data_IF_283456067060
#
_entry.id   IF_283456067060
#
_cell.length_a   1.000
_cell.length_b   1.000
_cell.length_c   1.000
_cell.angle_alpha   90.00
_cell.angle_beta   90.00
_cell.angle_gamma   90.00
#
_symmetry.space_group_name_H-M   'P 1'
#
loop_
_entity.id
_entity.type
_entity.pdbx_description
1 polymer ?
#
# COMPACT_ATOMS: atom_id res chain seq x y z
N UNK A 1 11.14 5.47 -6.65
CA UNK A 1 10.31 5.88 -7.83
C UNK A 1 10.98 4.90 -9.10
N UNK A 2 10.24 4.46 -10.09
CA UNK A 2 10.78 4.24 -11.18
C UNK A 2 11.27 5.17 -11.83
N UNK A 3 12.20 4.95 -12.72
CA UNK A 3 12.82 6.24 -13.91
C UNK A 3 11.81 6.14 -15.04
N UNK A 4 11.03 7.41 -15.39
CA UNK A 4 10.28 7.75 -16.18
C UNK A 4 11.23 8.22 -18.03
N UNK A 5 11.36 7.42 -18.53
CA UNK A 5 12.37 7.39 -20.07
C UNK A 5 11.55 8.27 -20.77
N UNK A 6 10.37 8.27 -21.16
CA UNK A 6 9.67 9.35 -22.15
C UNK A 6 7.73 8.68 -21.87
N UNK A 7 7.36 9.58 -22.59
CA UNK A 7 5.77 9.74 -22.83
C UNK A 7 5.54 10.36 -23.86
N UNK A 8 4.27 9.66 -24.34
CA UNK A 8 3.26 10.35 -25.70
C UNK A 8 2.20 9.35 -26.39
N UNK A 9 1.88 9.75 -27.31
CA UNK A 9 1.11 8.82 -28.27
C UNK A 9 1.66 7.94 -29.47
N UNK A 10 1.56 6.60 -29.67
CA UNK A 10 1.76 6.16 -30.45
C UNK A 10 0.75 6.08 -31.16
N UNK A 11 0.39 6.36 -32.84
CA UNK A 11 -1.17 6.90 -32.91
C UNK A 11 -2.28 7.13 -31.99
N UNK A 12 -3.25 6.67 -31.19
CA UNK A 12 -4.02 7.04 -30.38
C UNK A 12 -4.23 5.93 -29.58
N UNK A 13 -2.99 5.59 -29.13
CA UNK A 13 -2.18 4.90 -27.97
C UNK A 13 -1.50 5.64 -27.20
N UNK A 14 -1.74 5.73 -25.22
CA UNK A 14 -1.02 6.45 -25.02
C UNK A 14 -0.21 5.59 -24.25
N UNK A 15 1.37 5.94 -24.37
CA UNK A 15 2.16 4.97 -23.39
C UNK A 15 3.15 5.72 -22.50
N UNK A 16 3.86 5.46 -21.33
CA UNK A 16 5.30 5.60 -20.47
C UNK A 16 5.82 4.76 -20.63
N UNK A 17 7.08 5.15 -21.08
CA UNK A 17 8.29 4.31 -21.42
C UNK A 17 9.23 4.27 -19.77
N UNK A 18 9.69 3.59 -18.97
CA UNK A 18 9.75 3.29 -17.94
C UNK A 18 10.95 2.32 -17.45
N UNK A 19 11.93 2.86 -16.68
CA UNK A 19 12.78 2.08 -16.04
C UNK A 19 12.25 0.25 -16.04
N UNK A 20 12.63 -0.53 -16.57
CA UNK A 20 12.63 -1.94 -16.33
C UNK A 20 12.61 -2.37 -15.10
N UNK A 21 12.11 -2.84 -14.47
CA UNK A 21 11.98 -3.94 -13.28
C UNK A 21 12.21 -4.95 -12.74
N UNK A 22 13.65 -5.80 -13.04
CA UNK A 22 13.52 -7.36 -13.22
C UNK A 22 13.24 -8.11 -11.77
N UNK A 23 13.52 -7.19 -10.99
CA UNK A 23 13.08 -7.90 -9.69
C UNK A 23 12.08 -8.61 -9.02
N UNK A 24 11.17 -8.38 -9.65
CA UNK A 24 9.41 -8.87 -10.03
C UNK A 24 9.11 -8.22 -8.79
N UNK A 25 7.61 -8.64 -8.13
CA UNK A 25 6.76 -7.81 -7.47
C UNK A 25 7.06 -8.32 -6.03
N UNK A 26 6.53 -7.24 -5.12
CA UNK A 26 6.20 -7.77 -3.67
C UNK A 26 5.16 -9.05 -3.39
N UNK A 27 4.07 -8.94 -4.26
CA UNK A 27 3.22 -9.98 -4.06
C UNK A 27 3.92 -11.45 -4.54
N UNK A 28 4.84 -11.53 -5.67
CA UNK A 28 5.58 -12.84 -5.45
C UNK A 28 6.42 -12.93 -4.79
N UNK A 29 6.95 -11.98 -3.98
CA UNK A 29 8.16 -12.59 -2.63
C UNK A 29 6.85 -12.85 -1.52
N UNK A 30 6.25 -12.25 -1.24
CA UNK A 30 5.35 -12.71 -0.33
C UNK A 30 4.39 -13.83 -0.40
N UNK A 31 4.23 -14.35 -1.71
CA UNK A 31 4.01 -15.92 -1.76
C UNK A 31 4.96 -16.44 -1.56
N UNK A 32 6.04 -16.39 -2.16
CA UNK A 32 7.55 -17.46 -1.46
C UNK A 32 7.62 -17.37 0.05
N UNK A 33 7.04 -16.54 0.88
CA UNK A 33 7.34 -16.36 2.19
C UNK A 33 8.82 -15.53 2.51
N UNK A 34 7.93 -15.18 3.58
CA UNK A 34 9.64 -13.91 3.88
C UNK A 34 9.50 -14.09 5.53
N UNK A 35 10.88 -13.97 6.78
CA UNK A 35 11.08 -13.63 7.45
C UNK A 35 10.51 -12.17 8.08
N UNK A 36 9.83 -12.24 9.67
CA UNK A 36 9.56 -11.05 10.44
C UNK A 36 10.47 -9.54 10.05
N UNK A 37 11.57 -10.52 9.96
CA UNK A 37 13.00 -9.71 10.35
C UNK A 37 13.09 -8.91 8.46
N UNK A 38 12.72 -9.69 7.60
CA UNK A 38 13.16 -9.06 6.15
C UNK A 38 11.51 -8.24 5.95
N UNK A 39 10.70 -8.33 6.35
CA UNK A 39 9.51 -7.93 6.20
C UNK A 39 9.63 -6.28 6.92
N UNK A 40 10.04 -6.63 8.21
CA UNK A 40 10.48 -5.06 8.78
C UNK A 40 11.11 -4.48 8.16
N UNK A 41 12.43 -4.62 7.81
CA UNK A 41 13.34 -3.81 6.86
C UNK A 41 12.80 -3.83 5.69
N UNK A 42 12.34 -4.43 4.61
CA UNK A 42 11.20 -4.05 3.66
C UNK A 42 10.05 -2.70 3.93
N UNK A 43 9.65 -3.28 4.76
CA UNK A 43 8.79 -2.27 5.16
C UNK A 43 9.11 -0.66 5.78
N UNK A 44 10.51 -0.45 6.31
CA UNK A 44 11.52 0.75 6.60
C UNK A 44 11.69 1.17 5.25
N UNK A 45 12.31 0.64 4.03
CA UNK A 45 12.66 1.09 2.86
C UNK A 45 11.47 1.30 2.39
N UNK A 46 10.26 0.94 1.98
CA UNK A 46 8.91 1.61 1.33
C UNK A 46 8.57 2.43 2.30
N UNK A 47 8.43 2.62 3.18
CA UNK A 47 8.45 4.19 4.27
C UNK A 47 9.23 5.08 3.85
N UNK A 48 10.78 4.65 3.66
CA UNK A 48 11.44 6.04 3.34
C UNK A 48 10.98 6.38 1.68
N UNK A 49 10.55 5.47 0.67
CA UNK A 49 10.52 6.12 -0.52
C UNK A 49 8.86 7.10 -0.44
N UNK A 50 7.99 6.55 0.43
CA UNK A 50 6.73 7.23 0.75
C UNK A 50 7.16 8.50 1.15
N UNK A 51 7.62 8.63 2.06
CA UNK A 51 8.42 10.05 2.98
C UNK A 51 9.01 10.64 1.65
N UNK A 52 9.35 10.11 0.50
CA UNK A 52 9.81 11.35 -0.68
C UNK A 52 8.94 11.88 -1.86
N UNK A 53 7.67 10.68 -1.71
CA UNK A 53 6.85 11.57 -2.36
C UNK A 53 6.02 12.08 -1.42
N UNK A 54 5.70 12.21 -0.47
CA UNK A 54 5.24 12.31 0.45
C UNK A 54 5.24 14.28 0.58
N UNK A 55 6.84 14.30 0.75
CA UNK A 55 6.91 15.68 0.77
C UNK A 55 7.01 16.55 -0.38
N UNK A 56 6.53 16.02 -1.66
CA UNK A 56 6.22 16.66 -2.77
C UNK A 56 4.79 16.65 -2.61
N UNK A 57 3.63 16.45 -1.56
CA UNK A 57 2.38 16.34 -1.56
C UNK A 57 1.94 15.46 -2.46
N UNK A 58 2.84 14.53 -2.89
CA UNK A 58 2.09 13.64 -4.08
C UNK A 58 1.31 12.08 -2.61
N UNK A 59 0.48 11.81 -3.08
CA UNK A 59 -0.27 10.64 -2.40
C UNK A 59 -0.27 9.53 -3.00
N UNK A 60 -0.22 8.16 -2.69
CA UNK A 60 0.20 7.03 -3.17
C UNK A 60 -1.84 6.27 -3.87
N UNK A 61 -2.17 6.42 -2.85
CA UNK A 61 -3.87 6.16 -3.22
C UNK A 61 -3.94 5.11 -3.30
N UNK A 62 -2.98 3.94 -4.12
CA UNK A 62 -3.41 2.28 -4.35
C UNK A 62 -2.07 1.71 -4.14
N UNK A 63 -1.50 1.78 -3.16
CA UNK A 63 -0.33 1.34 -2.42
C UNK A 63 -1.08 0.03 -2.21
N UNK A 64 -0.17 -1.29 -3.13
CA UNK A 64 -0.89 -2.53 -2.69
C UNK A 64 0.51 -3.73 -3.67
N UNK A 65 0.77 -4.39 -2.83
CA UNK A 65 1.77 -5.30 -3.15
C UNK A 65 2.26 -5.51 -4.31
N UNK A 66 1.70 -5.62 -5.62
CA UNK A 66 1.77 -5.08 -7.13
C UNK A 66 2.58 -4.03 -7.74
N UNK A 67 2.42 -3.37 -6.90
CA UNK A 67 2.49 -1.82 -7.52
C UNK A 67 3.94 -1.69 -6.06
N UNK A 68 4.82 -2.29 -5.46
CA UNK A 68 5.71 -2.42 -5.32
C UNK A 68 6.79 -3.51 -6.08
N UNK A 69 8.08 -3.03 -6.94
CA UNK A 69 8.45 -3.58 -7.42
C UNK A 69 10.16 -3.59 -7.09
N UNK A 70 11.03 -4.97 -7.69
CA UNK A 70 12.18 -4.52 -7.10
C UNK A 70 13.14 -4.46 -8.27
N UNK A 71 14.54 -3.53 -7.83
CA UNK A 71 15.66 -3.97 -9.18
C UNK A 71 16.12 -4.99 -8.73
N UNK A 72 17.10 -5.16 -9.61
CA UNK A 72 17.90 -6.36 -9.94
C UNK A 72 18.37 -6.23 -8.01
N UNK A 73 19.17 -5.17 -7.93
CA UNK A 73 20.01 -4.99 -6.73
C UNK A 73 19.14 -5.32 -5.53
N UNK A 74 17.52 -5.85 -5.53
CA UNK A 74 16.93 -5.97 -3.97
C UNK A 74 16.31 -5.16 -4.29
N UNK A 75 16.67 -3.51 -4.60
CA UNK A 75 16.06 -2.19 -3.86
C UNK A 75 14.29 -2.28 -4.15
N UNK A 76 13.44 -2.08 -3.51
CA UNK A 76 11.58 -1.74 -3.67
C UNK A 76 11.89 -0.41 -4.38
N UNK A 77 10.42 -0.40 -5.21
CA UNK A 77 10.21 0.72 -6.22
C UNK A 77 9.35 0.82 -6.28
N UNK A 78 8.32 1.88 -6.21
CA UNK A 78 6.79 2.23 -5.81
C UNK A 78 6.52 2.50 -7.14
N UNK A 79 5.89 1.87 -8.17
CA UNK A 79 5.37 2.37 -9.18
C UNK A 79 3.83 2.39 -9.22
N UNK A 80 2.96 2.76 -10.27
CA UNK A 80 1.32 2.76 -10.47
C UNK A 80 0.93 3.57 -9.39
N UNK A 81 1.34 5.25 -9.36
CA UNK A 81 0.26 6.81 -8.93
C UNK A 81 -0.53 6.82 -8.99
N UNK A 82 -1.82 6.00 -8.10
CA UNK A 82 -2.89 6.27 -8.63
C UNK A 82 -3.49 7.68 -9.09
N UNK A 83 -2.66 8.22 -9.93
CA UNK A 83 -2.74 9.12 -10.86
C UNK A 83 -4.84 9.48 -11.43
N UNK A 84 -4.72 8.22 -12.36
CA UNK A 84 -5.89 7.98 -12.32
C UNK A 84 -7.31 8.13 -11.37
N UNK A 85 -7.48 8.36 -10.39
CA UNK A 85 -8.42 8.44 -9.57
C UNK A 85 -8.68 9.72 -9.06
N UNK A 86 -8.06 10.75 -10.10
CA UNK A 86 -7.89 12.19 -9.53
C UNK A 86 -9.06 12.63 -10.33
N UNK A 87 -9.11 12.37 -11.41
CA UNK A 87 -9.97 12.72 -12.67
C UNK A 87 -11.51 12.42 -12.01
N UNK A 88 -12.14 11.96 -11.56
CA UNK A 88 -13.46 11.63 -11.38
C UNK A 88 -14.18 11.79 -9.76
N UNK A 89 -13.50 13.01 -8.86
CA UNK A 89 -13.32 12.55 -7.11
C UNK A 89 -15.71 13.10 -7.37
N UNK A 90 -15.95 12.88 -8.06
CA UNK A 90 -17.78 13.05 -7.24
C UNK A 90 -18.37 11.83 -7.85
N UNK A 91 -18.05 11.09 -8.85
CA UNK A 91 -19.10 9.80 -8.85
C UNK A 91 -18.43 8.83 -9.49
N UNK A 92 -18.09 7.36 -8.26
CA UNK A 92 -18.40 6.36 -9.25
C UNK A 92 -17.72 5.21 -7.73
N UNK A 93 -18.19 5.23 -6.82
CA UNK A 93 -18.53 3.83 -6.15
C UNK A 93 -19.73 3.12 -6.91
N UNK A 94 -20.37 3.63 -8.00
CA UNK A 94 -21.11 2.58 -8.66
C UNK A 94 -21.27 3.25 -10.21
N UNK A 95 -20.36 2.36 -11.11
CA UNK A 95 -20.54 2.80 -12.73
C UNK A 95 -20.64 1.21 -13.28
N UNK A 96 -21.52 0.82 -13.21
CA UNK A 96 -21.69 -0.87 -14.24
C UNK A 96 -20.29 -1.29 -14.74
N UNK A 97 -20.06 -2.34 -14.51
CA UNK A 97 -19.40 -3.46 -14.99
C UNK A 97 -18.03 -3.65 -15.24
N UNK A 98 -17.40 -2.30 -14.88
CA UNK A 98 -16.29 -2.18 -14.31
C UNK A 98 -15.43 -3.12 -13.34
N UNK A 99 -14.40 -3.91 -13.37
CA UNK A 99 -13.55 -4.43 -12.31
C UNK A 99 -13.26 -3.61 -11.13
N UNK A 100 -13.70 -3.25 -10.09
CA UNK A 100 -13.49 -2.65 -9.34
C UNK A 100 -12.03 -3.06 -8.60
N UNK A 101 -11.34 -2.27 -8.10
CA UNK A 101 -10.03 -3.21 -7.56
C UNK A 101 -10.42 -3.32 -6.64
N UNK A 102 -10.07 -4.59 -6.06
CA UNK A 102 -10.42 -5.10 -4.99
C UNK A 102 -9.95 -4.23 -3.85
N UNK A 103 -10.41 -3.94 -2.93
CA UNK A 103 -9.95 -3.10 -1.99
C UNK A 103 -9.74 -3.10 -0.45
N UNK A 104 -8.51 -4.68 -0.81
CA UNK A 104 -8.12 -5.10 0.13
C UNK A 104 -6.71 -4.68 1.19
N UNK A 105 -6.22 -3.06 0.19
CA UNK A 105 -5.43 -2.50 1.39
C UNK A 105 -6.02 -1.16 1.46
N UNK A 106 -7.10 -0.70 0.76
CA UNK A 106 -7.61 0.46 1.05
C UNK A 106 -7.66 1.41 2.76
N UNK A 107 -7.23 2.27 3.24
CA UNK A 107 -7.20 2.96 4.44
C UNK A 107 -9.54 3.09 4.44
N UNK A 108 -9.60 3.28 5.61
CA UNK A 108 -11.01 3.16 6.15
C UNK A 108 -11.63 4.81 5.20
N UNK A 109 -10.58 5.92 5.32
CA UNK A 109 -11.26 6.92 4.76
C UNK A 109 -11.85 7.10 3.29
N UNK A 110 -10.19 6.01 2.65
CA UNK A 110 -10.92 5.74 1.06
C UNK A 110 -12.04 4.99 1.10
N UNK A 111 -12.46 4.06 1.74
CA UNK A 111 -13.62 3.37 1.70
C UNK A 111 -14.82 4.13 2.01
N UNK A 112 -14.62 4.87 2.42
CA UNK A 112 -15.83 6.14 2.80
C UNK A 112 -15.90 7.01 1.86
N UNK A 113 -15.02 7.19 0.97
CA UNK A 113 -15.23 8.21 0.00
C UNK A 113 -14.87 9.47 0.42
N UNK A 114 -14.05 9.65 1.44
CA UNK A 114 -13.49 10.60 2.19
C UNK A 114 -11.63 11.22 1.73
N UNK A 115 -11.77 12.50 1.94
CA UNK A 115 -10.10 12.71 1.35
C UNK A 115 -8.73 11.96 1.57
N UNK A 116 -8.64 11.24 1.00
CA UNK A 116 -7.15 10.69 1.65
C UNK A 116 -6.14 11.56 1.52
N UNK A 117 -5.13 11.44 2.87
CA UNK A 117 -3.91 11.81 2.60
C UNK A 117 -2.58 10.99 2.96
N UNK A 118 -1.36 11.38 3.44
CA UNK A 118 -0.18 10.30 3.38
C UNK A 118 0.02 9.56 4.51
N UNK A 119 -1.37 8.99 5.52
CA UNK A 119 -1.50 8.51 6.82
C UNK A 119 -2.52 7.32 5.63
N UNK A 120 -3.08 7.68 4.63
CA UNK A 120 -3.59 6.72 3.85
C UNK A 120 -3.06 5.21 3.45
N UNK A 121 -1.47 6.03 2.89
CA UNK A 121 -0.70 5.14 2.32
C UNK A 121 0.35 4.05 3.09
N UNK A 122 0.55 4.92 4.62
CA UNK A 122 0.95 4.31 5.98
C UNK A 122 -0.41 3.13 6.33
N UNK A 123 -1.58 3.12 6.16
CA UNK A 123 -2.68 2.60 6.34
C UNK A 123 -2.46 1.10 5.48
N UNK A 124 -2.43 1.54 4.23
CA UNK A 124 -1.91 0.72 2.99
C UNK A 124 -0.96 -0.22 3.08
N UNK A 125 0.46 0.35 3.43
CA UNK A 125 1.74 -0.13 4.28
C UNK A 125 1.56 -0.91 5.17
N UNK A 126 0.36 -0.90 6.15
CA UNK A 126 0.09 -1.62 7.39
C UNK A 126 -0.42 -2.94 6.82
N UNK A 127 -1.32 -2.87 6.23
CA UNK A 127 -2.12 -4.12 5.39
C UNK A 127 -1.10 -4.82 4.86
N UNK A 128 0.05 -4.45 4.20
CA UNK A 128 0.64 -4.75 3.73
C UNK A 128 1.87 -5.80 4.29
N UNK A 129 1.94 -4.92 5.41
CA UNK A 129 3.26 -5.28 6.55
C UNK A 129 2.19 -6.67 6.98
N UNK A 130 1.25 -6.66 7.68
CA UNK A 130 0.54 -7.77 8.04
C UNK A 130 1.11 -8.90 7.38
N UNK A 131 0.25 -8.98 6.00
CA UNK A 131 0.79 -9.85 5.08
C UNK A 131 2.18 -10.48 4.52
N UNK A 132 2.86 -9.74 4.72
CA UNK A 132 4.18 -9.93 4.60
C UNK A 132 4.52 -10.99 6.28
N UNK A 133 4.21 -10.41 7.63
CA UNK A 133 4.48 -11.07 8.67
C UNK A 133 3.87 -12.46 8.43
N UNK A 134 2.20 -12.43 8.67
CA UNK A 134 1.33 -13.15 9.02
C UNK A 134 1.20 -14.40 7.77
N UNK A 135 1.38 -13.90 6.50
CA UNK A 135 1.75 -14.79 5.37
C UNK A 135 0.16 -15.17 4.99
N UNK A 136 -0.85 -14.41 5.50
CA UNK A 136 -2.23 -14.44 5.13
C UNK A 136 -2.84 -12.62 5.02
N UNK A 137 -3.49 -12.37 4.12
CA UNK A 137 -4.55 -11.06 3.99
C UNK A 137 -4.82 -10.54 5.52
N UNK A 138 -4.95 -9.20 5.71
CA UNK A 138 -5.42 -8.88 6.94
C UNK A 138 -6.64 -8.88 6.97
N UNK A 139 -7.29 -8.73 5.98
CA UNK A 139 -8.72 -9.34 6.02
C UNK A 139 -9.30 -10.20 4.99
N UNK A 140 -10.40 -11.47 5.22
CA UNK A 140 -10.78 -12.59 4.38
C UNK A 140 -11.31 -12.12 2.94
N UNK A 141 -11.64 -13.15 2.44
CA UNK A 141 -12.57 -13.11 1.03
C UNK A 141 -13.74 -12.50 1.45
N UNK A 142 -14.46 -12.08 1.97
CA UNK A 142 -16.07 -11.52 2.31
C UNK A 142 -16.76 -10.57 0.68
N UNK A 143 -15.94 -10.58 -0.45
CA UNK A 143 -16.21 -9.70 -1.75
C UNK A 143 -15.92 -8.12 -1.04
N UNK A 144 -15.92 -7.62 -1.65
CA UNK A 144 -15.98 -6.11 -2.10
C UNK A 144 -16.50 -5.68 -1.05
N UNK A 145 -18.27 -5.30 -1.10
CA UNK A 145 -18.59 -5.08 0.03
C UNK A 145 -17.74 -5.08 1.75
N UNK A 146 -17.76 -6.40 1.95
CA UNK A 146 -17.48 -7.08 3.00
C UNK A 146 -15.86 -6.45 3.91
N UNK A 147 -14.97 -6.65 2.77
CA UNK A 147 -13.88 -5.87 2.76
C UNK A 147 -14.04 -4.61 3.05
N UNK A 148 -15.02 -3.53 2.33
CA UNK A 148 -15.06 -2.40 2.60
C UNK A 148 -15.18 -2.37 4.65
N UNK A 149 -16.40 -3.38 4.55
CA UNK A 149 -16.62 -3.17 6.47
C UNK A 149 -15.89 -3.73 7.01
N UNK A 150 -15.02 -4.79 6.98
CA UNK A 150 -13.57 -4.48 7.80
C UNK A 150 -12.68 -3.57 7.89
N UNK A 151 -12.34 -3.07 6.51
CA UNK A 151 -11.57 -1.80 6.76
C UNK A 151 -12.20 -0.90 7.36
N UNK A 152 -13.56 -0.52 7.93
CA UNK A 152 -14.18 0.51 8.29
C UNK A 152 -14.47 0.06 9.42
N UNK A 153 -14.50 -1.08 10.19
CA UNK A 153 -15.32 -1.15 11.43
C UNK A 153 -14.17 -2.53 11.73
N UNK A 154 -14.21 -3.30 11.18
CA UNK A 154 -13.28 -4.44 11.43
C UNK A 154 -12.22 -4.63 12.63
N UNK A 155 -12.61 -5.42 13.98
CA UNK A 155 -11.46 -5.31 14.59
C UNK A 155 -9.98 -6.04 13.27
N UNK A 156 -9.17 -4.95 14.25
CA UNK A 156 -7.18 -5.51 13.51
C UNK A 156 -7.09 -6.86 14.15
N UNK A 157 -6.63 -7.78 13.59
CA UNK A 157 -6.52 -8.92 13.45
C UNK A 157 -4.99 -9.27 14.55
N UNK A 158 -5.31 -9.99 15.63
CA UNK A 158 -3.88 -10.34 16.69
C UNK A 158 -2.93 -10.80 15.75
N UNK A 159 -1.72 -10.76 16.13
CA UNK A 159 -0.57 -11.59 15.18
C UNK A 159 -0.75 -12.62 16.41
N UNK A 160 0.06 -13.95 15.54
CA UNK A 160 0.34 -15.02 16.30
C UNK A 160 1.06 -14.54 17.19
N UNK A 161 1.36 -15.46 18.66
CA UNK A 161 2.09 -15.25 19.58
C UNK A 161 3.34 -15.41 18.98
N UNK A 162 4.16 -15.98 18.51
CA UNK A 162 5.60 -15.46 18.33
C UNK A 162 6.06 -14.45 17.30
N UNK A 163 4.55 -13.57 17.07
CA UNK A 163 4.99 -12.57 16.01
C UNK A 163 4.22 -11.30 17.42
N UNK A 164 4.23 -11.17 17.94
CA UNK A 164 3.52 -10.57 19.22
C UNK A 164 4.24 -9.36 19.68
N UNK A 165 5.52 -9.24 19.17
CA UNK A 165 6.37 -8.14 19.30
C UNK A 165 6.41 -6.63 17.87
N UNK A 166 5.79 -7.03 17.27
CA UNK A 166 4.81 -6.60 16.11
C UNK A 166 4.03 -5.96 15.99
N UNK A 167 2.72 -6.71 17.01
CA UNK A 167 1.45 -5.96 17.00
C UNK A 167 1.20 -4.48 17.36
N UNK A 168 2.17 -3.72 17.81
CA UNK A 168 1.88 -2.55 18.40
C UNK A 168 2.42 -1.62 17.06
N UNK A 169 3.31 -2.42 16.37
CA UNK A 169 3.40 -1.68 14.92
C UNK A 169 2.30 -1.71 13.93
N UNK A 170 2.15 -3.15 14.02
CA UNK A 170 0.16 -3.22 13.41
C UNK A 170 -0.90 -2.67 13.81
N UNK A 171 -0.83 -2.24 15.25
CA UNK A 171 -2.12 -2.11 15.46
C UNK A 171 -2.12 -0.24 15.05
N UNK A 172 -0.92 0.20 15.24
CA UNK A 172 -0.63 1.85 15.08
C UNK A 172 -0.96 2.46 13.39
N UNK A 173 -0.36 1.62 12.45
CA UNK A 173 -0.12 1.25 11.18
C UNK A 173 -1.95 1.50 10.78
N UNK A 174 -2.92 0.25 11.66
CA UNK A 174 -4.29 -0.19 10.94
C UNK A 174 -5.43 0.90 11.96
N UNK A 175 -4.58 1.73 12.49
CA UNK A 175 -5.81 2.43 13.47
C UNK A 175 -6.63 2.86 12.64
N UNK A 176 -8.06 3.07 12.88
CA UNK A 176 -9.00 3.40 12.40
C UNK A 176 -8.74 4.85 11.73
N UNK A 177 -8.76 5.76 13.52
CA UNK A 177 -8.75 7.16 12.87
C UNK A 177 -7.38 7.45 12.82
N UNK A 178 -7.24 8.25 11.78
CA UNK A 178 -6.21 8.31 11.12
C UNK A 178 -4.76 9.35 12.05
N UNK A 179 -5.89 9.73 12.92
CA UNK A 179 -5.03 10.76 14.39
C UNK A 179 -4.27 9.61 15.12
N UNK A 180 -4.64 8.58 15.10
CA UNK A 180 -4.01 7.54 16.43
C UNK A 180 -2.73 6.67 15.74
N UNK A 181 -2.32 6.43 13.92
CA UNK A 181 -1.52 6.33 13.05
C UNK A 181 -0.15 6.95 13.36
N UNK A 182 0.87 6.30 12.87
CA UNK A 182 1.90 7.16 12.57
C UNK A 182 1.52 8.90 11.79
N UNK A 183 2.08 9.74 11.93
CA UNK A 183 1.68 11.16 11.40
C UNK A 183 2.46 10.80 10.19
N UNK A 184 3.57 10.20 9.87
CA UNK A 184 4.42 10.48 8.77
C UNK A 184 5.36 9.34 8.71
N UNK A 185 5.53 9.05 7.38
CA UNK A 185 6.49 7.86 6.69
C UNK A 185 7.74 8.38 7.70
N UNK A 186 8.32 9.06 7.78
CA UNK A 186 9.54 9.67 8.43
C UNK A 186 9.53 8.78 9.92
N UNK A 187 8.07 9.17 10.76
CA UNK A 187 8.52 8.79 12.14
C UNK A 187 8.17 7.17 12.30
N UNK A 188 7.24 6.80 11.13
CA UNK A 188 7.20 5.04 10.94
C UNK A 188 8.79 4.76 10.73
N UNK A 189 9.81 4.82 9.96
CA UNK A 189 11.23 4.21 9.41
C UNK A 189 11.77 4.40 10.79
N UNK A 190 11.93 6.05 11.06
CA UNK A 190 12.51 6.03 12.57
C UNK A 190 12.07 4.95 14.10
N UNK A 191 10.91 4.62 13.97
CA UNK A 191 10.49 3.71 14.80
C UNK A 191 11.16 2.57 14.54
N UNK A 192 10.82 1.88 13.43
CA UNK A 192 11.72 0.52 13.10
C UNK A 192 12.92 0.75 13.05
N UNK A 193 13.72 1.43 13.25
CA UNK A 193 15.13 1.53 12.25
C UNK A 193 15.82 0.56 12.82
N UNK A 194 15.97 -0.56 12.12
CA UNK A 194 16.89 -1.73 12.31
C UNK A 194 18.61 -1.97 11.53
#
# INVERSE_FOLDING_TARGET
MARIYDHGFSGDHPYIAMEYLSGGTLAARIQEGMTSLAALRLTSQIAKALDAIHARDIVHRDLKPQNIMFRDNGRPVIVDFGLAKDLDSTSNLTVQGEVMATPRYMSPEQCMGKQADARSDLYSLGAIFYEMIAGKKLFGDEGPAGLIQQHVHGAIPLLPPHLAGYQTIVDRLLAKNPELRFQSARELFATIAV
#
